data_IF_024358762568
#
_entry.id   IF_024358762568
#
_cell.length_a   1.000
_cell.length_b   1.000
_cell.length_c   1.000
_cell.angle_alpha   90.00
_cell.angle_beta   90.00
_cell.angle_gamma   90.00
#
_symmetry.space_group_name_H-M   'P 1'
#
loop_
_entity.id
_entity.type
_entity.pdbx_description
1 polymer ?
#
# COMPACT_ATOMS: atom_id res chain seq x y z
N UNK A 1 11.90 -16.58 -14.56
CA UNK A 1 11.70 -14.89 -14.55
C UNK A 1 13.01 -14.54 -14.52
N UNK A 2 13.44 -13.75 -15.54
CA UNK A 2 14.83 -12.99 -15.79
C UNK A 2 14.84 -12.04 -14.64
N UNK A 3 16.21 -12.23 -14.15
CA UNK A 3 17.01 -10.96 -12.79
C UNK A 3 16.26 -9.78 -12.55
N UNK A 4 16.31 -9.29 -14.29
CA UNK A 4 15.89 -7.45 -14.20
C UNK A 4 14.08 -7.57 -14.18
N UNK A 5 13.26 -8.71 -14.57
CA UNK A 5 11.93 -8.60 -14.20
C UNK A 5 11.68 -8.78 -12.29
N UNK A 6 12.65 -9.72 -12.07
CA UNK A 6 12.43 -9.72 -10.61
C UNK A 6 13.03 -8.58 -9.79
N UNK A 7 14.02 -7.99 -10.20
CA UNK A 7 14.49 -6.46 -9.77
C UNK A 7 13.84 -5.43 -9.66
N UNK A 8 13.07 -5.12 -10.92
CA UNK A 8 11.90 -4.19 -11.74
C UNK A 8 10.93 -4.38 -10.59
N UNK A 9 10.17 -5.14 -10.65
CA UNK A 9 9.12 -5.93 -9.61
C UNK A 9 9.89 -5.83 -8.07
N UNK A 10 10.42 -5.60 -7.62
CA UNK A 10 11.24 -5.64 -6.38
C UNK A 10 10.99 -4.05 -6.31
N UNK A 11 11.78 -3.28 -6.89
CA UNK A 11 11.60 -1.95 -6.91
C UNK A 11 10.42 -1.19 -6.97
N UNK A 12 9.21 -1.39 -7.58
CA UNK A 12 7.78 -1.33 -7.78
C UNK A 12 7.71 -1.24 -5.93
N UNK A 13 7.60 -2.73 -6.06
CA UNK A 13 6.53 -2.66 -4.68
C UNK A 13 7.60 -2.35 -3.39
N UNK A 14 9.10 -2.25 -3.57
CA UNK A 14 9.19 -1.27 -2.58
C UNK A 14 8.69 0.69 -2.51
N UNK A 15 8.98 0.30 -3.66
CA UNK A 15 8.41 2.20 -3.77
C UNK A 15 6.63 2.44 -3.17
N UNK A 16 6.05 1.34 -3.81
CA UNK A 16 4.52 1.77 -3.64
C UNK A 16 4.51 1.22 -1.75
N UNK A 17 4.91 0.37 -1.02
CA UNK A 17 5.24 0.32 0.00
C UNK A 17 5.32 1.39 1.12
N UNK A 18 6.60 1.68 0.87
CA UNK A 18 7.08 3.09 1.44
C UNK A 18 6.63 4.45 1.62
N UNK A 19 5.65 4.53 -0.14
CA UNK A 19 5.40 5.94 -0.34
C UNK A 19 3.50 5.89 0.49
N UNK A 20 3.33 4.29 0.65
CA UNK A 20 1.65 4.37 1.01
C UNK A 20 2.13 4.39 2.66
N UNK A 21 2.90 3.84 3.21
CA UNK A 21 3.34 4.02 4.79
C UNK A 21 3.54 5.51 5.14
N UNK A 22 4.23 6.44 4.51
CA UNK A 22 4.09 7.85 4.67
C UNK A 22 2.81 8.36 5.01
N UNK A 23 2.31 8.17 3.44
CA UNK A 23 0.92 9.08 2.99
C UNK A 23 0.11 8.22 4.32
N UNK A 24 -0.19 7.10 4.85
CA UNK A 24 -0.65 6.31 6.10
C UNK A 24 -0.45 7.07 7.54
N UNK A 25 0.92 6.92 7.94
CA UNK A 25 1.24 8.05 9.04
C UNK A 25 1.13 9.38 9.14
N UNK A 26 1.02 10.32 7.78
CA UNK A 26 0.72 11.57 7.64
C UNK A 26 -0.98 11.52 8.06
N UNK A 27 -1.53 11.00 7.36
CA UNK A 27 -3.12 11.34 7.25
C UNK A 27 -3.60 11.04 9.24
N UNK A 28 -2.88 9.47 9.33
CA UNK A 28 -3.08 9.15 11.11
C UNK A 28 -2.55 10.15 11.84
N UNK A 29 -1.35 10.77 12.01
CA UNK A 29 -1.03 12.11 12.48
C UNK A 29 -1.68 13.33 13.00
N UNK A 30 -2.65 13.24 11.48
CA UNK A 30 -3.38 14.49 11.66
C UNK A 30 -4.88 14.19 12.41
N UNK A 31 -5.02 12.83 12.71
CA UNK A 31 -6.61 12.29 12.74
C UNK A 31 -6.63 11.97 14.47
N UNK A 32 -7.28 12.54 15.33
CA UNK A 32 -8.08 11.89 16.38
C UNK A 32 -7.91 10.29 16.62
N UNK A 33 -6.86 9.16 16.35
CA UNK A 33 -7.02 7.98 15.95
C UNK A 33 -6.98 6.58 16.74
N UNK A 34 -6.93 7.04 18.25
CA UNK A 34 -6.47 6.37 19.67
C UNK A 34 -7.78 5.47 19.54
N UNK A 35 -7.96 4.00 19.96
CA UNK A 35 -8.56 3.24 19.83
C UNK A 35 -9.59 2.98 18.64
N UNK A 36 -9.40 3.66 17.54
CA UNK A 36 -9.95 3.06 16.66
C UNK A 36 -9.28 2.47 15.42
N UNK A 37 -10.14 1.52 14.62
CA UNK A 37 -9.67 0.99 13.41
C UNK A 37 -10.44 1.42 12.03
N UNK A 38 -8.77 0.93 11.19
CA UNK A 38 -9.59 1.70 9.81
C UNK A 38 -9.54 0.49 8.90
N UNK A 39 -10.62 0.29 8.24
CA UNK A 39 -10.55 -0.88 7.02
C UNK A 39 -9.27 0.24 5.64
N UNK A 40 -8.73 -0.48 5.01
CA UNK A 40 -7.37 0.25 3.75
C UNK A 40 -7.68 -0.99 2.84
N UNK A 41 -8.15 -0.37 1.77
CA UNK A 41 -7.58 -0.92 0.48
C UNK A 41 -6.53 -0.40 -0.88
N UNK A 42 -5.68 -1.25 -0.99
CA UNK A 42 -4.73 -0.79 -2.18
C UNK A 42 -5.09 -2.00 -3.47
N UNK A 43 -4.91 -1.09 -4.37
CA UNK A 43 -5.39 -1.27 -5.76
C UNK A 43 -4.29 -1.72 -6.61
N UNK A 44 -3.89 -3.07 -7.58
CA UNK A 44 -3.13 -2.99 -8.13
C UNK A 44 -3.37 -3.06 -9.83
N UNK A 45 -3.39 -2.21 -10.93
CA UNK A 45 -3.94 -2.30 -11.78
C UNK A 45 -2.46 -2.31 -13.55
N UNK A 46 -2.94 -3.06 -14.83
CA UNK A 46 -1.94 -3.22 -15.20
C UNK A 46 -3.11 -3.16 -16.75
N UNK A 47 -3.48 -2.02 -17.32
CA UNK A 47 -4.09 -2.26 -18.37
C UNK A 47 -4.00 -2.83 -19.38
N UNK A 48 -2.58 -3.07 -19.45
CA UNK A 48 -2.34 -3.76 -21.09
C UNK A 48 -2.52 -5.34 -20.68
N UNK A 49 -2.31 -5.63 -19.76
CA UNK A 49 -2.51 -6.99 -19.27
C UNK A 49 -3.91 -7.42 -18.62
N UNK A 50 -5.01 -6.71 -18.69
CA UNK A 50 -6.27 -6.53 -18.10
C UNK A 50 -6.39 -7.16 -16.83
N UNK A 51 -5.13 -6.59 -15.58
CA UNK A 51 -4.65 -7.07 -14.27
C UNK A 51 -5.22 -5.92 -13.75
N UNK A 52 -6.46 -6.63 -12.74
CA UNK A 52 -7.03 -5.53 -11.94
C UNK A 52 -6.86 -6.16 -10.12
N UNK A 53 -5.93 -5.98 -9.56
CA UNK A 53 -5.82 -6.87 -7.98
C UNK A 53 -5.46 -6.20 -6.87
N UNK A 54 -6.62 -6.18 -6.46
CA UNK A 54 -7.45 -5.83 -4.86
C UNK A 54 -6.50 -6.37 -3.23
N UNK A 55 -6.02 -5.32 -2.46
CA UNK A 55 -5.64 -5.97 -1.37
C UNK A 55 -6.28 -5.07 -0.10
N UNK A 56 -7.17 -5.80 0.87
CA UNK A 56 -7.83 -4.96 1.21
C UNK A 56 -7.02 -5.33 2.74
N UNK A 57 -7.45 -5.12 4.14
CA UNK A 57 -6.67 -4.68 5.37
C UNK A 57 -7.44 -4.52 6.04
N UNK A 58 -6.99 -4.44 7.43
CA UNK A 58 -7.22 -3.29 8.65
C UNK A 58 -6.21 -2.85 9.17
N UNK A 59 -5.76 -1.59 10.08
CA UNK A 59 -5.07 -0.91 10.42
C UNK A 59 -5.41 -0.43 11.61
N UNK A 60 -4.88 -0.43 13.11
CA UNK A 60 -5.21 0.39 13.78
C UNK A 60 -4.30 1.77 14.07
N UNK A 61 -5.12 3.02 14.54
CA UNK A 61 -4.70 3.98 14.79
C UNK A 61 -4.21 4.19 15.90
N UNK A 62 -3.10 5.60 16.00
CA UNK A 62 -2.21 5.74 17.24
C UNK A 62 -2.90 5.40 18.15
N UNK A 63 -2.14 4.98 19.22
CA UNK A 63 -2.40 4.82 20.99
C UNK A 63 -2.37 6.35 21.30
#
# INVERSE_FOLDING_TARGET
MSDDFNMSMRKFLKQVGVTSQQAIEEAMREADTAGKTYAIKAVVTIEELDLHHEVTGEIKGQE
#
